data_IF_658591147646
#
_entry.id   IF_658591147646
#
_cell.length_a   1.000
_cell.length_b   1.000
_cell.length_c   1.000
_cell.angle_alpha   90.00
_cell.angle_beta   90.00
_cell.angle_gamma   90.00
#
_symmetry.space_group_name_H-M   'P 1'
#
loop_
_entity.id
_entity.type
_entity.pdbx_description
1 polymer ?
#
# COMPACT_ATOMS: atom_id res chain seq x y z
N UNK A 1 -6.12 -10.35 19.44
CA UNK A 1 -4.84 -9.47 18.79
C UNK A 1 -5.25 -9.63 17.36
N UNK A 2 -4.66 -8.16 16.73
CA UNK A 2 -5.73 -8.17 15.24
C UNK A 2 -4.00 -8.26 14.40
N UNK A 3 -3.50 -8.70 13.94
CA UNK A 3 -2.04 -9.15 13.29
C UNK A 3 -2.10 -7.35 12.24
N UNK A 4 -1.18 -6.68 13.14
CA UNK A 4 -0.85 -5.74 11.86
C UNK A 4 -0.67 -6.57 10.56
N UNK A 5 -1.20 -6.08 9.47
CA UNK A 5 -0.69 -6.43 7.73
C UNK A 5 0.56 -5.28 7.87
N UNK A 6 1.60 -6.25 7.50
CA UNK A 6 2.71 -5.31 7.36
C UNK A 6 2.59 -4.48 6.68
N UNK A 7 3.13 -2.84 7.19
CA UNK A 7 2.93 -1.74 6.89
C UNK A 7 3.17 -1.89 5.56
N UNK A 8 2.77 -1.05 4.09
CA UNK A 8 3.12 -1.26 2.55
C UNK A 8 4.34 -0.79 2.73
N UNK A 9 5.18 0.06 3.14
CA UNK A 9 6.57 0.27 2.73
C UNK A 9 7.49 -1.00 3.05
N UNK A 10 7.42 -1.82 3.99
CA UNK A 10 7.91 -3.18 4.39
C UNK A 10 7.68 -4.20 3.75
N UNK A 11 6.58 -4.13 3.35
CA UNK A 11 6.09 -5.01 1.79
C UNK A 11 7.01 -4.82 0.68
N UNK A 12 6.97 -3.19 0.39
CA UNK A 12 7.36 -2.83 -0.74
C UNK A 12 9.35 -3.61 -0.64
N UNK A 13 9.77 -3.06 0.28
CA UNK A 13 10.84 -3.40 0.44
C UNK A 13 11.62 -4.52 -0.43
N UNK A 14 10.84 -5.56 0.23
CA UNK A 14 11.10 -6.91 0.13
C UNK A 14 10.95 -7.59 -1.27
N UNK A 15 9.47 -6.91 -1.51
CA UNK A 15 9.50 -7.20 -2.52
C UNK A 15 9.98 -6.76 -3.92
N UNK A 16 10.70 -5.56 -3.71
CA UNK A 16 11.64 -4.62 -4.47
C UNK A 16 12.88 -5.49 -4.90
N UNK A 17 13.69 -6.44 -3.49
CA UNK A 17 15.02 -7.13 -3.70
C UNK A 17 14.38 -8.20 -4.46
N UNK A 18 13.36 -9.01 -4.99
CA UNK A 18 13.09 -10.19 -5.97
C UNK A 18 13.39 -9.43 -7.60
N UNK A 19 12.27 -8.43 -7.35
CA UNK A 19 12.93 -7.03 -8.72
C UNK A 19 13.52 -7.30 -9.00
N UNK A 20 15.44 -6.66 -7.95
CA UNK A 20 16.49 -5.93 -8.05
C UNK A 20 17.07 -7.63 -8.69
N UNK A 21 17.22 -8.73 -8.19
CA UNK A 21 17.64 -9.95 -8.37
C UNK A 21 17.28 -10.31 -9.51
N UNK A 22 15.91 -10.41 -10.11
CA UNK A 22 15.57 -10.67 -12.09
C UNK A 22 16.28 -9.63 -12.80
N UNK A 23 15.84 -8.63 -12.50
CA UNK A 23 16.23 -7.13 -13.65
C UNK A 23 17.49 -6.72 -13.75
N UNK A 24 17.96 -7.08 -12.29
CA UNK A 24 19.65 -6.43 -12.33
C UNK A 24 20.85 -7.49 -12.66
N UNK A 25 20.43 -8.36 -11.91
CA UNK A 25 21.68 -9.33 -12.18
C UNK A 25 21.25 -10.29 -13.25
N UNK A 26 20.14 -10.63 -13.70
CA UNK A 26 19.34 -11.82 -14.86
C UNK A 26 18.71 -11.36 -15.80
N UNK A 27 18.43 -10.07 -15.78
CA UNK A 27 18.55 -9.36 -17.40
C UNK A 27 19.60 -8.39 -18.01
N UNK A 28 19.84 -9.06 -18.86
CA UNK A 28 21.06 -8.58 -19.72
C UNK A 28 20.50 -7.54 -21.06
N UNK A 29 19.18 -7.25 -20.80
CA UNK A 29 18.86 -6.12 -21.81
C UNK A 29 18.33 -5.43 -21.34
N UNK A 30 18.79 -3.79 -22.19
CA UNK A 30 18.69 -2.79 -21.74
C UNK A 30 17.04 -2.11 -22.12
N UNK A 31 16.65 -2.80 -23.06
CA UNK A 31 15.19 -2.84 -23.80
C UNK A 31 13.88 -3.67 -23.20
N UNK A 32 14.10 -4.40 -22.74
CA UNK A 32 12.87 -5.42 -21.81
C UNK A 32 13.40 -5.10 -20.37
N UNK A 33 11.94 -5.44 -19.83
CA UNK A 33 12.06 -5.46 -18.40
C UNK A 33 11.08 -6.58 -18.07
N UNK A 34 11.59 -7.33 -16.73
CA UNK A 34 10.86 -7.89 -16.46
C UNK A 34 9.94 -7.60 -15.22
N UNK A 35 8.33 -7.48 -15.35
CA UNK A 35 7.34 -7.12 -14.79
C UNK A 35 6.84 -8.07 -13.98
N UNK A 36 6.66 -7.74 -12.67
CA UNK A 36 6.04 -8.77 -11.76
C UNK A 36 4.44 -8.64 -11.67
N UNK A 37 3.88 -9.53 -12.40
CA UNK A 37 1.87 -9.94 -12.91
C UNK A 37 1.54 -10.10 -11.22
N UNK A 38 2.08 -11.26 -10.79
CA UNK A 38 1.60 -11.65 -9.13
C UNK A 38 2.29 -12.12 -8.41
N UNK A 39 2.44 -11.87 -7.18
CA UNK A 39 2.87 -13.16 -6.28
C UNK A 39 1.57 -14.02 -5.69
N UNK A 40 2.07 -15.02 -5.68
CA UNK A 40 1.30 -16.56 -5.47
C UNK A 40 0.52 -16.33 -4.05
N UNK A 41 1.83 -16.18 -2.91
CA UNK A 41 1.61 -16.66 -1.51
C UNK A 41 2.53 -15.63 -0.95
N UNK A 42 1.92 -14.87 0.64
CA UNK A 42 3.03 -14.42 0.97
C UNK A 42 2.72 -14.49 2.42
N UNK A 43 3.63 -15.42 3.51
CA UNK A 43 3.40 -15.65 4.89
C UNK A 43 4.16 -14.66 5.62
N UNK A 44 3.69 -14.53 6.57
CA UNK A 44 4.51 -13.49 7.77
C UNK A 44 3.72 -14.26 8.97
N UNK A 45 5.69 -14.39 9.71
CA UNK A 45 5.51 -14.89 11.29
C UNK A 45 4.91 -14.07 12.26
N UNK A 46 4.17 -14.46 13.25
CA UNK A 46 3.89 -13.67 13.99
C UNK A 46 4.48 -12.75 14.80
N UNK A 47 5.59 -13.24 14.93
CA UNK A 47 6.75 -12.61 15.81
C UNK A 47 7.55 -11.64 15.02
N UNK A 48 6.96 -11.13 13.35
CA UNK A 48 7.54 -9.68 12.71
C UNK A 48 7.34 -8.88 13.26
N UNK A 49 8.27 -8.02 13.82
CA UNK A 49 8.35 -6.23 14.26
C UNK A 49 9.07 -6.03 12.88
N UNK A 50 8.01 -5.08 12.12
CA UNK A 50 8.56 -4.10 11.09
C UNK A 50 9.33 -2.99 11.45
N UNK A 51 9.26 -2.52 12.54
CA UNK A 51 9.96 -1.80 13.41
C UNK A 51 11.29 -1.85 13.69
N UNK A 52 11.87 -3.40 14.14
CA UNK A 52 12.62 -4.03 15.07
C UNK A 52 14.35 -4.03 13.98
N UNK A 53 14.47 -3.20 14.33
CA UNK A 53 16.30 -3.26 13.66
C UNK A 53 16.67 -3.72 12.12
N UNK A 54 17.53 -4.29 11.81
CA UNK A 54 18.47 -4.72 10.68
C UNK A 54 17.24 -6.29 10.24
N UNK A 55 17.33 -6.51 8.78
CA UNK A 55 16.68 -7.73 8.20
C UNK A 55 17.62 -8.24 7.36
N UNK A 56 17.86 -9.80 7.44
CA UNK A 56 18.33 -9.99 5.93
C UNK A 56 17.84 -10.77 5.08
N UNK A 57 18.33 -10.32 3.90
CA UNK A 57 17.16 -10.57 2.63
C UNK A 57 17.68 -11.43 1.73
N UNK A 58 17.11 -12.65 1.90
CA UNK A 58 17.42 -13.50 0.81
C UNK A 58 16.75 -13.71 -0.38
N UNK A 59 17.08 -14.17 -1.79
CA UNK A 59 15.96 -14.64 -2.90
C UNK A 59 16.54 -15.37 -3.61
N UNK A 60 16.00 -16.28 -4.28
CA UNK A 60 16.07 -17.37 -5.16
C UNK A 60 15.15 -16.87 -6.62
N UNK A 61 15.86 -17.22 -7.52
CA UNK A 61 15.65 -17.18 -8.81
C UNK A 61 15.43 -18.50 -9.90
N UNK A 62 14.23 -18.45 -10.48
CA UNK A 62 13.98 -19.88 -11.68
C UNK A 62 13.42 -18.93 -12.85
N UNK A 63 14.71 -19.72 -14.03
CA UNK A 63 14.04 -19.01 -15.21
C UNK A 63 12.69 -19.96 -16.11
N UNK A 64 11.98 -19.22 -16.05
CA UNK A 64 10.46 -20.22 -16.42
C UNK A 64 10.84 -20.30 -18.24
N UNK A 65 11.69 -19.74 -18.53
CA UNK A 65 11.85 -19.83 -20.49
C UNK A 65 12.38 -18.24 -20.76
N UNK A 66 12.41 -17.98 -21.92
CA UNK A 66 12.66 -16.85 -22.82
C UNK A 66 12.16 -15.24 -22.39
N UNK A 67 10.97 -16.02 -21.88
CA UNK A 67 9.47 -14.43 -21.20
C UNK A 67 9.62 -14.38 -19.78
N UNK A 68 9.55 -15.01 -19.54
CA UNK A 68 8.98 -15.62 -18.12
C UNK A 68 10.17 -16.32 -16.68
N UNK A 69 10.11 -15.53 -15.59
CA UNK A 69 10.82 -15.84 -14.57
C UNK A 69 10.17 -15.76 -13.43
N UNK A 70 10.44 -16.86 -12.74
CA UNK A 70 9.91 -16.64 -11.22
C UNK A 70 10.85 -16.62 -9.92
N UNK A 71 10.91 -15.78 -9.03
CA UNK A 71 11.51 -15.72 -7.93
C UNK A 71 10.47 -16.15 -6.31
N UNK A 72 11.16 -16.08 -5.03
CA UNK A 72 10.88 -16.50 -4.33
C UNK A 72 11.57 -15.53 -3.06
N UNK A 73 11.69 -14.46 -1.92
CA UNK A 73 11.95 -13.87 -1.16
C UNK A 73 11.73 -14.55 0.36
N UNK A 74 12.82 -14.47 1.08
CA UNK A 74 12.61 -14.75 2.73
C UNK A 74 13.37 -13.46 3.53
N UNK A 75 12.92 -13.28 4.40
CA UNK A 75 13.10 -12.35 5.43
C UNK A 75 13.27 -12.72 6.38
N UNK A 76 14.58 -12.65 7.09
CA UNK A 76 15.24 -13.11 8.63
C UNK A 76 15.11 -12.01 9.10
N UNK A 77 14.89 -12.10 10.63
CA UNK A 77 15.34 -11.40 12.10
C UNK A 77 17.06 -11.28 12.14
N UNK A 78 17.88 -10.47 11.66
CA UNK A 78 19.25 -10.38 11.81
C UNK A 78 19.86 -11.14 13.55
N UNK A 79 19.15 -10.53 14.38
CA UNK A 79 19.04 -10.71 15.51
C UNK A 79 18.95 -12.71 15.85
N UNK A 80 17.62 -12.75 15.56
CA UNK A 80 17.02 -14.17 16.06
C UNK A 80 17.45 -15.21 14.98
N UNK A 81 17.86 -14.71 14.19
CA UNK A 81 18.16 -15.64 12.61
C UNK A 81 17.05 -16.61 12.07
N UNK A 82 15.46 -16.07 12.57
CA UNK A 82 14.37 -16.66 12.38
C UNK A 82 14.06 -16.02 11.20
N UNK A 83 13.11 -16.75 10.02
CA UNK A 83 12.13 -16.37 9.39
C UNK A 83 11.25 -15.41 9.50
N UNK A 84 11.26 -13.68 9.33
CA UNK A 84 9.98 -13.94 9.90
C UNK A 84 8.69 -13.18 8.15
N UNK A 85 9.30 -13.44 7.16
CA UNK A 85 8.10 -13.12 6.10
C UNK A 85 9.00 -14.44 5.18
N UNK A 86 8.15 -15.06 4.21
CA UNK A 86 8.05 -15.82 3.54
C UNK A 86 7.15 -15.30 2.25
N UNK A 87 7.93 -14.72 0.95
CA UNK A 87 7.08 -14.17 -0.21
C UNK A 87 7.38 -15.56 -1.49
N UNK A 88 5.91 -16.16 -2.02
CA UNK A 88 6.57 -17.15 -3.07
C UNK A 88 5.81 -16.79 -4.03
N UNK A 89 7.02 -17.43 -4.95
CA UNK A 89 6.06 -17.40 -6.22
C UNK A 89 5.75 -16.20 -6.70
N UNK A 90 6.80 -15.17 -7.08
CA UNK A 90 6.44 -13.82 -7.86
C UNK A 90 6.48 -14.33 -9.31
N UNK A 91 5.76 -14.16 -10.43
CA UNK A 91 5.58 -14.56 -11.56
C UNK A 91 5.99 -13.23 -12.14
N UNK A 92 7.05 -13.29 -13.03
CA UNK A 92 7.02 -12.05 -14.00
C UNK A 92 7.44 -12.16 -15.11
N UNK A 93 6.67 -11.53 -16.29
CA UNK A 93 6.93 -11.59 -17.65
C UNK A 93 7.57 -10.50 -18.28
N UNK A 94 8.53 -11.02 -18.95
CA UNK A 94 9.24 -9.91 -20.10
C UNK A 94 8.90 -9.32 -20.72
N UNK A 95 8.71 -7.52 -20.83
CA UNK A 95 8.16 -7.07 -21.46
C UNK A 95 8.97 -5.89 -22.19
N UNK A 96 8.69 -5.35 -23.36
CA UNK A 96 9.69 -4.34 -24.26
C UNK A 96 9.27 -3.20 -23.63
N UNK A 97 10.52 -2.07 -22.84
CA UNK A 97 10.27 -0.95 -21.92
C UNK A 97 9.58 0.00 -22.79
N UNK A 98 9.23 0.01 -24.42
CA UNK A 98 8.53 0.93 -25.25
C UNK A 98 7.00 0.59 -25.08
N UNK A 99 6.88 -0.86 -24.92
CA UNK A 99 4.87 -1.35 -24.69
C UNK A 99 4.86 -0.76 -23.39
N UNK A 100 5.89 -1.10 -22.14
CA UNK A 100 5.31 -0.97 -20.77
C UNK A 100 5.28 0.44 -20.68
N UNK A 101 5.74 1.47 -21.29
CA UNK A 101 5.68 3.14 -21.06
C UNK A 101 4.43 3.17 -21.99
N UNK A 102 4.12 3.22 -22.65
CA UNK A 102 3.20 3.23 -23.65
C UNK A 102 1.27 2.91 -22.73
N UNK A 103 1.51 1.56 -22.13
CA UNK A 103 0.46 1.22 -21.34
C UNK A 103 0.15 1.98 -19.92
N UNK A 104 1.59 2.13 -19.45
CA UNK A 104 1.47 3.03 -18.31
C UNK A 104 0.87 4.87 -18.64
N UNK A 105 1.09 4.96 -19.97
CA UNK A 105 0.55 6.18 -20.00
C UNK A 105 -1.17 5.92 -20.76
N UNK A 106 -1.09 5.44 -21.26
CA UNK A 106 -2.59 5.15 -21.23
C UNK A 106 -3.42 4.94 -20.40
N UNK A 107 -3.22 4.19 -19.37
CA UNK A 107 -3.52 4.02 -17.98
C UNK A 107 -3.97 5.06 -17.19
N UNK A 108 -2.97 5.49 -17.16
CA UNK A 108 -3.01 7.55 -16.65
C UNK A 108 -3.48 8.40 -17.27
N UNK A 109 -3.48 8.60 -18.59
CA UNK A 109 -4.80 9.17 -19.16
C UNK A 109 -5.90 8.81 -18.56
N UNK A 110 -6.71 7.59 -18.38
CA UNK A 110 -7.92 6.62 -18.27
C UNK A 110 -8.10 7.16 -16.88
N UNK A 111 -7.14 7.26 -15.80
CA UNK A 111 -7.47 7.63 -14.17
C UNK A 111 -7.42 9.05 -14.17
N UNK A 112 -7.42 9.87 -15.37
CA UNK A 112 -7.76 11.85 -15.33
C UNK A 112 -9.10 11.40 -15.36
N UNK A 113 -9.91 10.90 -16.60
CA UNK A 113 -11.06 10.95 -17.20
C UNK A 113 -12.39 11.10 -16.06
N UNK A 114 -12.59 10.59 -14.77
CA UNK A 114 -13.50 10.26 -13.69
C UNK A 114 -13.32 11.37 -12.22
N UNK A 115 -13.18 12.71 -12.32
CA UNK A 115 -14.23 13.16 -11.38
C UNK A 115 -15.32 14.04 -12.16
N UNK A 116 -16.48 13.71 -12.18
CA UNK A 116 -17.73 15.00 -12.32
C UNK A 116 -17.73 15.55 -11.19
N UNK A 117 -17.05 16.40 -11.28
CA UNK A 117 -17.48 17.29 -10.14
C UNK A 117 -18.70 17.31 -9.48
N UNK A 118 -19.23 16.60 -8.44
CA UNK A 118 -21.08 16.42 -7.78
C UNK A 118 -21.05 18.35 -7.44
N UNK A 119 -21.91 18.64 -8.69
CA UNK A 119 -22.82 19.73 -8.01
C UNK A 119 -24.18 19.57 -7.27
N UNK A 120 -23.93 20.08 -6.13
CA UNK A 120 -24.81 19.82 -5.10
C UNK A 120 -25.74 20.86 -5.47
N UNK A 121 -26.96 20.67 -6.23
CA UNK A 121 -27.77 21.76 -6.14
C UNK A 121 -28.74 21.38 -4.61
N UNK A 122 -28.38 22.32 -3.97
CA UNK A 122 -29.59 23.04 -3.08
C UNK A 122 -30.78 23.44 -3.52
N UNK A 123 -31.72 22.24 -3.34
CA UNK A 123 -33.09 22.60 -3.48
C UNK A 123 -33.71 22.71 -2.26
N UNK A 124 -34.30 23.89 -2.06
CA UNK A 124 -35.08 24.06 -0.30
C UNK A 124 -36.31 24.40 -1.17
N UNK A 125 -37.74 23.52 -0.47
CA UNK A 125 -38.69 23.72 -0.42
C UNK A 125 -39.63 23.21 1.01
N UNK A 126 -39.86 23.95 1.45
CA UNK A 126 -40.92 24.35 2.72
C UNK A 126 -42.51 24.24 2.19
N UNK A 127 -43.44 23.28 2.65
CA UNK A 127 -44.08 23.09 3.93
C UNK A 127 -45.33 22.25 3.78
N UNK A 128 -45.60 21.81 4.75
CA UNK A 128 -47.12 21.66 4.56
C UNK A 128 -47.19 20.65 6.49
N UNK A 129 -47.99 21.73 7.33
CA UNK A 129 -48.03 21.34 8.61
C UNK A 129 -49.21 19.96 8.94
N UNK A 130 -49.06 19.15 9.72
CA UNK A 130 -49.68 18.19 10.99
C UNK A 130 -49.05 18.13 11.87
N UNK A 131 -49.51 18.81 12.79
CA UNK A 131 -49.23 18.54 14.46
C UNK A 131 -49.73 17.67 15.22
N UNK A 132 -48.31 16.94 15.57
CA UNK A 132 -48.70 15.86 16.68
C UNK A 132 -47.59 15.90 17.62
N UNK A 133 -48.18 15.57 19.40
CA UNK A 133 -47.54 16.01 20.38
C UNK A 133 -46.63 14.89 20.47
N UNK A 134 -45.75 15.82 21.54
CA UNK A 134 -44.64 14.88 21.98
C UNK A 134 -44.48 15.37 23.53
N UNK A 135 -44.77 14.37 24.35
CA UNK A 135 -44.28 14.99 26.20
C UNK A 135 -42.80 15.17 26.20
N UNK A 136 -43.26 16.26 26.95
CA UNK A 136 -41.77 16.56 27.70
C UNK A 136 -40.76 16.24 28.39
N UNK A 137 -39.22 16.38 28.25
CA UNK A 137 -38.42 16.18 29.60
C UNK A 137 -36.75 16.38 29.10
N UNK A 138 -36.97 17.55 30.15
CA UNK A 138 -35.33 18.08 30.23
C UNK A 138 -34.20 18.17 29.37
N UNK A 139 -34.27 19.23 29.11
CA UNK A 139 -32.83 20.52 29.50
C UNK A 139 -31.25 19.81 29.99
N UNK A 140 -30.74 20.28 29.13
CA UNK A 140 -29.07 20.34 29.60
C UNK A 140 -28.14 21.43 28.73
N UNK A 141 -28.03 22.31 29.22
CA UNK A 141 -27.10 23.38 28.08
C UNK A 141 -25.82 23.18 27.89
N UNK A 142 -25.48 23.57 26.87
CA UNK A 142 -24.09 24.41 26.12
C UNK A 142 -23.21 24.56 26.79
N UNK A 143 -22.11 24.41 26.02
CA UNK A 143 -20.78 24.81 26.21
C UNK A 143 -19.83 24.47 25.14
N UNK A 144 -18.93 25.08 24.10
CA UNK A 144 -17.63 24.37 23.73
C UNK A 144 -16.63 25.10 24.44
N UNK A 145 -15.41 24.37 24.50
CA UNK A 145 -14.00 24.88 24.88
C UNK A 145 -13.32 25.26 23.87
N UNK A 146 -12.77 26.59 24.43
CA UNK A 146 -11.73 27.65 23.74
C UNK A 146 -10.42 26.59 23.79
N UNK A 147 -9.93 26.91 22.43
CA UNK A 147 -8.62 26.63 22.14
C UNK A 147 -7.24 27.76 23.19
N UNK A 148 -6.56 26.47 24.35
CA UNK A 148 -5.57 27.54 25.02
C UNK A 148 -4.47 27.51 23.57
N UNK A 149 -3.91 28.34 23.82
CA UNK A 149 -1.98 28.53 23.19
C UNK A 149 -1.03 28.37 24.09
N UNK A 150 -0.09 27.28 24.17
CA UNK A 150 1.47 27.22 25.04
C UNK A 150 2.30 27.82 24.82
N UNK A 151 3.21 28.62 25.64
CA UNK A 151 4.07 29.11 24.94
C UNK A 151 5.16 28.05 24.73
N UNK A 152 6.52 28.95 24.17
CA UNK A 152 7.58 28.96 23.40
C UNK A 152 8.70 28.34 24.68
N UNK A 153 9.25 27.26 24.79
CA UNK A 153 10.73 27.61 26.07
C UNK A 153 11.68 27.85 24.93
N UNK A 154 12.94 28.86 25.70
CA UNK A 154 13.95 29.03 25.11
C UNK A 154 14.70 28.18 26.21
N UNK A 155 15.63 28.25 25.70
CA UNK A 155 17.26 27.37 25.36
C UNK A 155 17.75 28.14 27.02
N UNK A 156 18.31 27.68 27.90
CA UNK A 156 19.53 28.16 27.96
C UNK A 156 20.82 26.61 28.46
#
# INVERSE_FOLDING_TARGET
MVNASPDTPITDSYTQFARFLVNYFNNPSIDDVFVCMKIEHTQIGGDFDPDEGEWLLYSTMKEGGETDATADAYVFDDRTKKMVVAAFGFRYSKMALALLVRVLEIANRCANIKAPARNEKKTSAKAGSAVYHVPDSNQGSLMTPKREKKPTAKRQ
#
